data_IF_436756197983
#
_entry.id   IF_436756197983
#
_cell.length_a   1.000
_cell.length_b   1.000
_cell.length_c   1.000
_cell.angle_alpha   90.00
_cell.angle_beta   90.00
_cell.angle_gamma   90.00
#
_symmetry.space_group_name_H-M   'P 1'
#
loop_
_entity.id
_entity.type
_entity.pdbx_description
1 polymer ?
#
# COMPACT_ATOMS: atom_id res chain seq x y z
N UNK A 1 53.11 20.47 -33.77
CA UNK A 1 51.63 20.09 -34.19
C UNK A 1 51.46 19.48 -32.51
N UNK A 2 51.37 20.50 -31.22
CA UNK A 2 50.85 21.55 -30.70
C UNK A 2 49.16 21.05 -30.90
N UNK A 3 48.64 20.07 -29.69
CA UNK A 3 49.12 20.72 -28.21
C UNK A 3 48.13 19.33 -27.43
N UNK A 4 49.16 19.13 -26.22
CA UNK A 4 48.48 18.17 -25.31
C UNK A 4 47.95 19.05 -24.30
N UNK A 5 47.22 18.49 -23.15
CA UNK A 5 47.01 18.86 -21.99
C UNK A 5 45.62 19.62 -21.61
N UNK A 6 44.46 19.06 -21.44
CA UNK A 6 43.93 18.86 -19.86
C UNK A 6 43.50 20.49 -19.45
N UNK A 7 42.52 20.63 -18.84
CA UNK A 7 42.07 21.64 -17.73
C UNK A 7 41.07 22.82 -18.39
N UNK A 8 39.92 22.81 -18.66
CA UNK A 8 39.00 23.98 -17.91
C UNK A 8 37.37 23.36 -17.18
N UNK A 9 37.50 23.80 -16.13
CA UNK A 9 35.83 24.13 -15.18
C UNK A 9 34.59 23.16 -15.77
N UNK A 10 34.29 22.72 -15.57
CA UNK A 10 33.01 22.82 -14.48
C UNK A 10 32.21 24.02 -14.01
N UNK A 11 31.35 24.49 -14.93
CA UNK A 11 29.73 25.24 -14.90
C UNK A 11 29.06 24.95 -15.29
N UNK A 12 28.02 24.41 -14.54
CA UNK A 12 26.58 24.44 -14.49
C UNK A 12 25.61 24.65 -15.93
N UNK A 13 24.92 23.52 -16.68
CA UNK A 13 23.17 23.77 -16.45
C UNK A 13 22.48 22.52 -16.61
N UNK A 14 21.68 22.46 -15.62
CA UNK A 14 20.00 21.61 -15.60
C UNK A 14 20.16 19.96 -14.73
N UNK A 15 19.99 20.30 -13.67
CA UNK A 15 20.13 18.96 -13.00
C UNK A 15 18.59 18.04 -14.07
N UNK A 16 19.14 16.66 -14.57
CA UNK A 16 17.95 15.94 -15.29
C UNK A 16 17.69 15.65 -14.31
N UNK A 17 16.05 15.48 -14.32
CA UNK A 17 15.38 15.58 -13.21
C UNK A 17 15.20 14.29 -12.69
N UNK A 18 15.32 14.18 -11.67
CA UNK A 18 15.08 12.95 -11.03
C UNK A 18 13.59 12.40 -10.88
N UNK A 19 13.23 11.98 -11.84
CA UNK A 19 12.25 10.99 -11.80
C UNK A 19 12.06 9.87 -10.57
N UNK A 20 12.01 10.47 -9.65
CA UNK A 20 11.63 10.01 -8.55
C UNK A 20 10.17 8.88 -8.14
N UNK A 21 10.32 7.69 -8.36
CA UNK A 21 9.37 7.27 -8.93
C UNK A 21 8.25 8.01 -6.76
N UNK A 22 6.99 8.74 -7.53
CA UNK A 22 6.10 8.47 -6.31
C UNK A 22 5.95 7.52 -5.77
N UNK A 23 6.49 6.83 -4.89
CA UNK A 23 6.47 5.66 -3.92
C UNK A 23 5.26 6.03 -3.34
N UNK A 24 3.68 5.56 -3.88
CA UNK A 24 2.86 5.86 -3.19
C UNK A 24 2.71 4.91 -1.43
N UNK A 25 2.47 6.11 -0.61
CA UNK A 25 3.35 5.67 0.85
C UNK A 25 2.65 4.41 1.41
N UNK A 26 3.04 3.03 1.13
CA UNK A 26 2.09 1.78 1.61
C UNK A 26 2.42 2.00 3.39
N UNK A 27 1.19 2.49 3.85
CA UNK A 27 0.70 2.15 5.10
C UNK A 27 0.34 0.66 5.79
N UNK A 28 1.07 0.61 6.78
CA UNK A 28 0.44 -1.00 7.70
C UNK A 28 -0.97 -0.21 8.12
N UNK A 29 -1.91 -0.68 7.89
CA UNK A 29 -3.76 -0.83 7.84
C UNK A 29 -3.50 -1.54 9.07
N UNK A 30 -4.16 -1.45 10.24
CA UNK A 30 -4.63 -2.41 10.77
C UNK A 30 -6.25 -1.56 11.25
N UNK A 31 -6.53 -3.23 11.65
CA UNK A 31 -8.16 -3.09 11.79
C UNK A 31 -8.78 -4.33 12.52
N UNK A 32 -9.78 -4.38 13.40
CA UNK A 32 -10.35 -5.63 13.37
C UNK A 32 -11.85 -5.92 12.58
N UNK A 33 -12.55 -7.39 12.25
CA UNK A 33 -13.36 -7.04 11.33
C UNK A 33 -14.13 -8.00 12.41
N UNK A 34 -15.51 -7.55 12.34
CA UNK A 34 -16.44 -7.77 13.49
C UNK A 34 -17.68 -8.06 12.39
N UNK A 35 -18.72 -9.26 13.00
CA UNK A 35 -19.85 -9.32 12.94
C UNK A 35 -20.68 -8.19 12.76
N UNK A 36 -21.86 -7.78 11.69
CA UNK A 36 -22.74 -6.91 11.72
C UNK A 36 -24.02 -7.02 12.82
N UNK A 37 -24.15 -8.66 12.89
CA UNK A 37 -25.22 -8.87 13.55
C UNK A 37 -25.26 -8.67 15.18
N UNK A 38 -23.94 -9.48 15.39
CA UNK A 38 -23.83 -9.39 17.04
C UNK A 38 -22.29 -8.75 17.60
N UNK A 39 -21.69 -8.08 16.48
CA UNK A 39 -20.22 -7.58 17.07
C UNK A 39 -19.65 -8.04 17.49
N UNK A 40 -19.76 -9.91 17.03
CA UNK A 40 -18.44 -10.61 17.45
C UNK A 40 -17.21 -10.71 16.22
N UNK A 41 -16.17 -10.53 17.21
CA UNK A 41 -14.65 -10.61 15.98
C UNK A 41 -14.87 -12.15 15.41
N UNK A 42 -14.32 -12.13 13.52
CA UNK A 42 -14.30 -12.48 12.78
C UNK A 42 -13.09 -12.97 12.45
N UNK A 43 -12.71 -14.40 12.99
CA UNK A 43 -11.42 -14.85 12.40
C UNK A 43 -11.38 -15.51 11.20
N UNK A 44 -10.42 -15.44 10.44
CA UNK A 44 -10.15 -16.38 8.84
C UNK A 44 -10.70 -15.48 7.76
N UNK A 45 -10.90 -14.41 8.45
CA UNK A 45 -11.69 -13.69 7.29
C UNK A 45 -10.64 -13.34 6.16
N UNK A 46 -10.52 -13.11 5.01
CA UNK A 46 -9.80 -12.85 4.17
C UNK A 46 -10.20 -11.25 3.54
N UNK A 47 -8.59 -10.75 3.98
CA UNK A 47 -8.25 -9.05 3.81
C UNK A 47 -7.84 -8.93 2.04
N UNK A 48 -7.75 -8.24 1.55
CA UNK A 48 -7.08 -8.44 0.16
C UNK A 48 -6.82 -6.83 -0.62
N UNK A 49 -5.88 -6.40 -0.70
CA UNK A 49 -6.04 -5.32 -1.90
C UNK A 49 -6.33 -5.63 -3.02
N UNK A 50 -7.88 -4.87 -3.33
CA UNK A 50 -8.17 -5.28 -4.73
C UNK A 50 -7.40 -4.75 -5.90
N UNK A 51 -7.26 -5.36 -6.95
CA UNK A 51 -6.38 -5.88 -7.98
C UNK A 51 -4.99 -6.06 -7.70
N UNK A 52 -4.72 -6.53 -6.95
CA UNK A 52 -3.26 -6.82 -6.75
C UNK A 52 -3.09 -8.32 -5.29
N UNK A 53 -1.90 -8.85 -5.53
CA UNK A 53 -1.95 -9.92 -4.50
C UNK A 53 -1.36 -9.72 -2.84
N UNK A 54 -1.35 -8.46 -2.75
CA UNK A 54 -1.54 -8.52 -1.48
C UNK A 54 -2.44 -8.44 -0.80
N UNK A 55 -2.41 -9.29 0.12
CA UNK A 55 -3.90 -10.05 1.06
C UNK A 55 -3.34 -10.45 2.62
N UNK A 56 -4.41 -10.36 3.43
CA UNK A 56 -3.91 -11.01 4.86
C UNK A 56 -5.31 -11.56 5.56
N UNK A 57 -5.16 -12.36 6.21
CA UNK A 57 -6.10 -12.94 7.13
C UNK A 57 -6.49 -11.99 8.69
N UNK A 58 -7.19 -12.53 9.19
CA UNK A 58 -7.58 -11.93 10.22
C UNK A 58 -7.17 -13.36 11.66
N UNK A 59 -6.86 -12.61 12.49
CA UNK A 59 -6.37 -13.34 13.60
C UNK A 59 -7.83 -14.39 14.33
N UNK A 60 -7.90 -14.99 15.39
CA UNK A 60 -8.73 -15.31 16.18
C UNK A 60 -9.54 -14.23 17.08
N UNK A 61 -9.00 -13.18 17.49
CA UNK A 61 -9.53 -11.65 17.37
C UNK A 61 -9.87 -11.11 16.30
N UNK A 62 -9.92 -11.17 15.37
CA UNK A 62 -10.69 -10.69 14.30
C UNK A 62 -9.94 -9.58 13.91
N UNK A 63 -8.59 -9.58 14.57
CA UNK A 63 -7.58 -8.48 13.81
C UNK A 63 -7.28 -8.96 12.38
N UNK A 64 -6.78 -7.58 11.43
CA UNK A 64 -5.74 -7.79 10.42
C UNK A 64 -4.45 -6.50 10.77
N UNK A 65 -3.97 -7.26 10.02
CA UNK A 65 -2.61 -6.17 9.53
C UNK A 65 -2.53 -6.10 7.54
N UNK A 66 -2.60 -5.38 7.36
CA UNK A 66 -2.56 -5.50 5.63
C UNK A 66 -2.08 -4.24 5.00
N UNK A 67 -0.55 -3.96 4.23
CA UNK A 67 -0.14 -2.79 3.84
C UNK A 67 -0.71 -2.30 2.72
N UNK A 68 -1.32 -1.33 2.83
CA UNK A 68 -1.99 -0.95 1.68
C UNK A 68 -2.00 0.93 1.27
N UNK A 69 -1.96 1.59 0.20
CA UNK A 69 -1.75 2.80 -0.37
C UNK A 69 -3.43 3.23 0.11
N UNK A 70 -3.30 4.90 0.20
CA UNK A 70 -4.44 5.23 0.28
C UNK A 70 -5.28 5.38 -1.06
N UNK A 71 -6.60 5.19 -1.35
CA UNK A 71 -7.00 5.12 -2.53
C UNK A 71 -7.59 3.61 -3.04
N UNK A 72 -6.80 3.22 -2.60
CA UNK A 72 -7.09 1.35 -2.73
C UNK A 72 -8.15 1.09 -1.74
N UNK A 73 -9.02 -0.25 -2.57
CA UNK A 73 -9.77 -0.90 -1.75
C UNK A 73 -9.49 -1.85 -1.74
N UNK A 74 -10.12 -1.89 -0.30
CA UNK A 74 -9.69 -3.49 0.48
C UNK A 74 -10.87 -4.22 0.16
N UNK A 75 -10.69 -5.79 0.02
CA UNK A 75 -11.70 -6.58 -0.20
C UNK A 75 -11.87 -7.47 0.86
N UNK A 76 -13.22 -7.51 1.57
CA UNK A 76 -13.32 -8.39 3.06
C UNK A 76 -14.12 -9.79 2.77
N UNK A 77 -13.51 -11.08 2.80
CA UNK A 77 -14.92 -12.22 1.82
C UNK A 77 -14.34 -13.11 3.04
N UNK A 78 -15.30 -13.83 3.38
CA UNK A 78 -15.28 -14.66 4.67
C UNK A 78 -16.93 -15.91 4.41
N UNK A 79 -16.24 -16.96 4.51
CA UNK A 79 -17.53 -18.39 4.40
C UNK A 79 -18.80 -18.27 4.74
N UNK A 80 -19.99 -17.67 3.94
CA UNK A 80 -21.09 -17.58 4.34
C UNK A 80 -21.49 -16.00 4.59
N UNK A 81 -20.52 -14.87 4.94
CA UNK A 81 -20.51 -13.77 4.32
C UNK A 81 -21.03 -12.92 2.97
N UNK A 82 -21.47 -12.09 2.99
CA UNK A 82 -21.46 -10.84 1.97
C UNK A 82 -19.96 -10.48 1.80
N UNK A 83 -19.51 -10.22 1.26
CA UNK A 83 -17.98 -9.74 -0.03
C UNK A 83 -18.19 -8.04 0.68
N UNK A 84 -17.46 -7.62 1.28
CA UNK A 84 -17.07 -5.98 1.41
C UNK A 84 -16.01 -5.34 0.74
N UNK A 85 -15.93 -3.96 0.36
CA UNK A 85 -15.65 -3.76 -0.07
C UNK A 85 -15.53 -1.73 0.82
N UNK A 86 -14.06 -1.93 0.83
CA UNK A 86 -13.43 -0.35 1.85
C UNK A 86 -12.39 0.33 1.23
N UNK A 87 -13.04 1.19 0.73
CA UNK A 87 -11.79 2.38 0.18
C UNK A 87 -10.67 2.96 1.35
N UNK A 88 -9.49 2.95 1.38
CA UNK A 88 -8.55 3.61 1.99
C UNK A 88 -8.99 5.29 2.16
N UNK A 89 -8.97 6.01 3.08
CA UNK A 89 -9.06 7.67 2.97
C UNK A 89 -8.00 7.71 3.86
N UNK A 90 -8.20 9.39 3.63
CA UNK A 90 -7.39 10.02 4.69
C UNK A 90 -8.07 9.76 6.10
N UNK A 91 -6.95 10.16 7.19
CA UNK A 91 -7.55 10.46 8.32
C UNK A 91 -7.85 11.79 8.52
#
# INVERSE_FOLDING_TARGET
MKKLLLSLMLASAAPLCGLSPLRAQQKMITGTVISAGDSHPLPGVTVRVSGTNRGSTTNANGQFQIEASKGEVLEFSSIGFQNQQVTIGDN
#
